data_IF_145007415459
#
_entry.id   IF_145007415459
#
_cell.length_a   1.000
_cell.length_b   1.000
_cell.length_c   1.000
_cell.angle_alpha   90.00
_cell.angle_beta   90.00
_cell.angle_gamma   90.00
#
_symmetry.space_group_name_H-M   'P 1'
#
loop_
_entity.id
_entity.type
_entity.pdbx_description
1 polymer ?
#
# COMPACT_ATOMS: atom_id res chain seq x y z
N UNK A 1 -33.85 39.72 -33.22
CA UNK A 1 -32.86 39.93 -32.34
C UNK A 1 -33.15 39.05 -30.89
N UNK A 2 -34.69 39.18 -30.37
CA UNK A 2 -34.76 38.40 -28.63
C UNK A 2 -34.81 36.88 -29.01
N UNK A 3 -34.98 36.10 -30.37
CA UNK A 3 -34.64 35.01 -30.80
C UNK A 3 -32.78 34.37 -30.85
N UNK A 4 -32.31 35.43 -31.52
CA UNK A 4 -30.91 35.24 -31.88
C UNK A 4 -30.15 35.35 -30.27
N UNK A 5 -29.98 36.33 -29.93
CA UNK A 5 -29.73 36.19 -28.40
C UNK A 5 -29.97 34.96 -27.34
N UNK A 6 -31.48 34.26 -27.47
CA UNK A 6 -31.70 33.30 -27.10
C UNK A 6 -31.09 31.61 -27.68
N UNK A 7 -30.89 31.67 -28.57
CA UNK A 7 -30.32 30.75 -29.23
C UNK A 7 -28.83 30.60 -28.98
N UNK A 8 -27.93 31.88 -28.88
CA UNK A 8 -26.71 32.18 -28.74
C UNK A 8 -26.56 31.50 -27.10
N UNK A 9 -27.27 31.91 -26.07
CA UNK A 9 -27.18 31.84 -24.69
C UNK A 9 -27.77 29.99 -24.87
N UNK A 10 -28.21 29.40 -25.31
CA UNK A 10 -28.58 28.15 -25.28
C UNK A 10 -26.92 27.47 -26.02
N UNK A 11 -26.73 27.83 -26.91
CA UNK A 11 -25.10 27.60 -27.30
C UNK A 11 -24.50 27.60 -26.12
N UNK A 12 -24.10 28.69 -25.75
CA UNK A 12 -23.02 29.04 -24.80
C UNK A 12 -23.22 27.96 -23.59
N UNK A 13 -24.40 27.82 -23.03
CA UNK A 13 -24.50 26.87 -22.12
C UNK A 13 -24.32 25.57 -22.33
N UNK A 14 -24.63 25.20 -23.90
CA UNK A 14 -24.39 24.03 -23.92
C UNK A 14 -22.90 23.49 -23.67
N UNK A 15 -22.28 24.35 -24.24
CA UNK A 15 -20.51 24.24 -24.00
C UNK A 15 -20.16 24.26 -23.29
N UNK A 16 -20.64 25.09 -22.18
CA UNK A 16 -20.32 25.38 -20.99
C UNK A 16 -20.58 23.83 -20.06
N UNK A 17 -21.50 23.68 -19.78
CA UNK A 17 -22.43 22.10 -19.65
C UNK A 17 -21.57 21.05 -20.28
N UNK A 18 -21.08 20.71 -21.52
CA UNK A 18 -20.19 19.86 -22.04
C UNK A 18 -18.69 19.74 -21.25
N UNK A 19 -17.88 21.12 -21.14
CA UNK A 19 -16.99 21.04 -20.29
C UNK A 19 -17.03 20.88 -18.79
N UNK A 20 -18.10 21.20 -18.08
CA UNK A 20 -18.08 20.82 -16.63
C UNK A 20 -18.53 19.77 -16.90
N UNK A 21 -18.76 18.62 -17.90
CA UNK A 21 -19.33 17.30 -17.84
C UNK A 21 -17.82 16.70 -17.83
N UNK A 22 -16.92 17.30 -18.93
CA UNK A 22 -15.82 16.21 -19.50
C UNK A 22 -15.04 16.55 -18.23
N UNK A 23 -15.08 17.74 -17.82
CA UNK A 23 -13.67 18.30 -16.30
C UNK A 23 -14.07 17.10 -15.26
N UNK A 24 -15.65 17.02 -15.08
CA UNK A 24 -15.85 15.96 -13.69
C UNK A 24 -15.44 14.39 -13.90
N UNK A 25 -15.72 13.78 -15.17
CA UNK A 25 -14.97 12.64 -16.00
C UNK A 25 -13.50 13.09 -15.53
N UNK A 26 -13.05 13.83 -16.24
CA UNK A 26 -11.09 13.74 -15.83
C UNK A 26 -10.99 13.96 -14.02
N UNK A 27 -11.61 14.46 -13.25
CA UNK A 27 -11.28 15.04 -12.14
C UNK A 27 -11.10 13.29 -11.31
N UNK A 28 -12.55 12.30 -11.66
CA UNK A 28 -12.57 11.37 -11.26
C UNK A 28 -11.89 10.26 -11.75
N UNK A 29 -10.99 9.91 -12.91
CA UNK A 29 -10.32 9.75 -13.32
C UNK A 29 -8.90 9.93 -12.78
N UNK A 30 -8.51 11.01 -12.72
CA UNK A 30 -7.24 10.87 -11.72
C UNK A 30 -7.49 11.09 -10.34
N UNK A 31 -8.69 10.88 -9.88
CA UNK A 31 -8.86 10.60 -7.71
C UNK A 31 -8.63 9.35 -8.01
N UNK A 32 -8.86 8.06 -9.29
CA UNK A 32 -8.67 6.79 -9.13
C UNK A 32 -7.53 6.40 -9.61
N UNK A 33 -6.77 6.91 -10.34
CA UNK A 33 -5.21 7.15 -10.64
C UNK A 33 -4.86 7.56 -9.13
N UNK A 34 -5.38 7.96 -8.55
CA UNK A 34 -4.29 8.70 -7.25
C UNK A 34 -4.32 7.77 -6.63
N UNK A 35 -5.29 7.16 -5.90
CA UNK A 35 -6.01 6.28 -4.70
C UNK A 35 -4.69 4.84 -5.38
N UNK A 36 -5.01 4.20 -6.36
CA UNK A 36 -4.10 3.02 -6.94
C UNK A 36 -2.17 3.46 -6.55
N UNK A 37 -2.08 4.76 -7.12
CA UNK A 37 -0.70 5.01 -6.43
C UNK A 37 -0.37 5.30 -5.42
N UNK A 38 -1.18 5.68 -4.05
CA UNK A 38 -1.54 5.50 -3.13
C UNK A 38 -1.34 4.63 -2.48
N UNK A 39 -2.03 3.42 -2.60
CA UNK A 39 -1.98 1.99 -2.43
C UNK A 39 -0.57 1.08 -3.07
N UNK A 40 0.03 1.85 -3.82
CA UNK A 40 1.31 1.15 -4.71
C UNK A 40 2.35 2.08 -3.93
N UNK A 41 2.45 3.25 -3.17
CA UNK A 41 3.72 3.58 -2.21
C UNK A 41 3.57 3.09 -0.91
N UNK A 42 2.37 3.39 -0.70
CA UNK A 42 1.81 2.36 0.93
C UNK A 42 2.57 0.75 1.06
N UNK A 43 2.75 0.25 -0.45
CA UNK A 43 2.75 -1.48 0.05
C UNK A 43 4.42 -1.75 -0.28
N UNK A 44 4.99 -0.48 -1.16
CA UNK A 44 6.46 -0.37 -1.12
C UNK A 44 6.88 0.08 0.27
N UNK A 45 6.07 1.24 1.02
CA UNK A 45 6.77 1.80 1.99
C UNK A 45 6.84 0.47 3.31
N UNK A 46 5.83 -0.22 3.36
CA UNK A 46 5.79 -1.07 4.18
C UNK A 46 6.64 -2.30 3.55
N UNK A 47 6.90 -2.95 2.38
CA UNK A 47 7.66 -3.77 2.28
C UNK A 47 9.30 -3.58 2.19
N UNK A 48 9.29 -2.12 2.67
CA UNK A 48 11.14 -1.34 2.45
C UNK A 48 10.73 -1.35 4.37
N UNK A 49 10.58 -1.39 5.05
CA UNK A 49 10.39 -1.22 6.26
C UNK A 49 11.05 -3.12 6.57
N UNK A 50 9.83 -3.88 6.34
CA UNK A 50 10.19 -5.13 6.55
C UNK A 50 11.37 -5.80 5.96
N UNK A 51 12.46 -5.18 5.26
CA UNK A 51 13.67 -5.58 4.69
C UNK A 51 14.47 -4.41 5.27
N UNK A 52 14.00 -3.84 5.69
CA UNK A 52 15.25 -2.83 6.89
C UNK A 52 15.25 -3.92 7.99
N UNK A 53 14.44 -4.45 8.69
CA UNK A 53 13.76 -4.44 9.64
C UNK A 53 15.04 -6.25 9.34
N UNK A 54 14.46 -6.98 8.23
CA UNK A 54 15.37 -8.41 7.88
C UNK A 54 16.77 -7.76 8.40
N UNK A 55 17.28 -7.19 7.31
CA UNK A 55 18.94 -6.74 7.26
C UNK A 55 18.97 -6.35 8.73
N UNK A 56 18.26 -5.47 9.74
CA UNK A 56 18.96 -5.49 11.36
C UNK A 56 19.17 -6.45 11.94
N UNK A 57 17.71 -7.69 11.18
CA UNK A 57 17.85 -8.83 12.28
C UNK A 57 19.25 -9.89 12.16
N UNK A 58 19.48 -9.66 10.89
CA UNK A 58 20.49 -10.28 9.73
C UNK A 58 21.99 -9.88 9.98
N UNK A 59 22.13 -8.65 10.09
CA UNK A 59 23.21 -8.11 10.67
C UNK A 59 23.88 -8.61 12.52
N UNK A 60 23.26 -8.83 13.32
CA UNK A 60 23.86 -9.62 13.90
C UNK A 60 23.95 -11.43 13.45
N UNK A 61 25.36 -11.38 13.87
CA UNK A 61 25.99 -12.94 13.17
C UNK A 61 25.19 -14.10 14.42
N UNK A 62 24.75 -13.50 15.78
CA UNK A 62 23.76 -14.58 16.47
C UNK A 62 22.49 -15.13 15.52
N UNK A 63 21.92 -13.96 15.75
CA UNK A 63 20.30 -14.15 14.31
C UNK A 63 21.06 -15.07 13.28
N UNK A 64 21.93 -14.45 12.40
CA UNK A 64 21.90 -15.06 11.69
C UNK A 64 22.62 -16.90 11.61
N UNK A 65 23.13 -17.16 12.28
CA UNK A 65 23.64 -18.79 13.20
C UNK A 65 22.61 -19.07 13.74
N UNK A 66 20.93 -18.33 14.04
CA UNK A 66 19.86 -19.29 14.39
C UNK A 66 19.51 -19.43 13.25
N UNK A 67 19.47 -18.59 12.39
CA UNK A 67 18.43 -18.89 10.80
C UNK A 67 19.22 -20.38 10.29
N UNK A 68 20.60 -19.96 10.20
CA UNK A 68 21.35 -21.33 9.52
C UNK A 68 20.82 -22.31 10.47
N UNK A 69 20.84 -22.48 11.61
CA UNK A 69 20.89 -23.62 12.31
C UNK A 69 19.22 -24.04 12.21
N UNK A 70 18.46 -23.42 11.68
CA UNK A 70 16.95 -23.57 12.15
C UNK A 70 16.59 -24.06 10.23
N UNK A 71 17.78 -24.10 9.15
CA UNK A 71 16.90 -24.42 8.45
C UNK A 71 17.66 -25.50 7.86
N UNK A 72 19.26 -25.76 8.28
CA UNK A 72 19.17 -27.11 8.63
C UNK A 72 18.72 -27.95 9.48
N UNK A 73 18.07 -27.59 10.28
CA UNK A 73 17.69 -28.59 11.45
C UNK A 73 18.39 -28.81 12.92
N UNK A 74 20.05 -28.05 12.74
CA UNK A 74 21.05 -28.29 13.37
C UNK A 74 20.49 -27.87 14.91
N UNK A 75 20.94 -28.75 15.54
CA UNK A 75 21.23 -28.32 17.37
C UNK A 75 22.40 -29.09 17.66
N UNK A 76 22.56 -27.78 18.95
CA UNK A 76 24.04 -27.91 19.31
C UNK A 76 23.99 -29.41 20.63
N UNK A 77 24.25 -30.37 20.32
CA UNK A 77 24.29 -31.30 21.74
C UNK A 77 24.30 -30.83 23.24
N UNK A 78 24.52 -29.31 23.27
CA UNK A 78 24.89 -28.62 24.61
C UNK A 78 23.24 -27.54 24.84
N UNK A 79 22.40 -27.68 24.08
CA UNK A 79 21.36 -27.28 23.61
C UNK A 79 20.26 -27.55 24.95
N UNK A 80 20.02 -26.63 25.94
CA UNK A 80 18.65 -26.92 26.74
C UNK A 80 17.36 -27.08 25.89
N UNK A 81 16.30 -28.15 26.28
CA UNK A 81 15.26 -27.89 25.73
C UNK A 81 14.03 -27.11 26.84
N UNK A 82 13.72 -26.21 26.17
CA UNK A 82 12.78 -25.43 26.80
C UNK A 82 11.17 -25.73 26.62
N UNK A 83 10.76 -26.20 27.49
CA UNK A 83 9.18 -26.52 26.93
C UNK A 83 7.92 -25.69 27.74
N UNK A 84 7.71 -24.36 27.38
CA UNK A 84 6.64 -23.80 28.06
C UNK A 84 5.19 -24.23 27.64
N UNK A 85 4.57 -24.71 28.93
CA UNK A 85 3.34 -25.62 29.03
C UNK A 85 2.35 -24.13 29.31
N UNK A 86 1.28 -23.47 28.84
CA UNK A 86 0.64 -22.47 29.06
C UNK A 86 -0.16 -22.74 30.53
N UNK A 87 -0.51 -21.94 31.51
CA UNK A 87 -0.71 -22.53 32.86
C UNK A 87 -2.71 -22.29 31.95
N UNK A 88 -3.27 -23.63 32.09
CA UNK A 88 -4.81 -23.49 32.13
C UNK A 88 -5.43 -22.69 33.20
N UNK A 89 -5.88 -21.62 32.70
CA UNK A 89 -6.81 -20.85 33.84
C UNK A 89 -8.00 -21.28 34.15
N UNK A 90 -8.03 -21.94 34.98
CA UNK A 90 -9.56 -22.30 35.80
C UNK A 90 -10.84 -21.54 36.09
#
# INVERSE_FOLDING_TARGET
MKYFLLVFFILVLAVVGLQAYNLFIQRRDYVDELMVLMDEAKRLETENQLLSDDLEYYQDDENLLKEVKARFNYKDPSEELLILVPALEE
#
